data_IF_896718093526
#
_entry.id   IF_896718093526
#
_cell.length_a   1.000
_cell.length_b   1.000
_cell.length_c   1.000
_cell.angle_alpha   90.00
_cell.angle_beta   90.00
_cell.angle_gamma   90.00
#
_symmetry.space_group_name_H-M   'P 1'
#
loop_
_entity.id
_entity.type
_entity.pdbx_description
1 polymer ?
#
# COMPACT_ATOMS: atom_id res chain seq x y z
N UNK A 1 25.47 -11.33 16.68
CA UNK A 1 25.09 -9.89 16.66
C UNK A 1 23.34 -9.73 15.83
N UNK A 2 22.87 -8.94 16.42
CA UNK A 2 21.51 -8.64 15.22
C UNK A 2 20.08 -9.42 15.63
N UNK A 3 19.71 -9.07 17.07
CA UNK A 3 18.29 -9.28 17.60
C UNK A 3 17.32 -8.58 16.20
N UNK A 4 16.90 -9.32 15.57
CA UNK A 4 15.54 -8.92 14.76
C UNK A 4 14.62 -8.14 15.78
N UNK A 5 14.20 -6.94 15.04
CA UNK A 5 13.51 -5.55 15.68
C UNK A 5 11.94 -6.84 16.22
N UNK A 6 11.65 -6.78 17.40
CA UNK A 6 10.45 -7.48 17.80
C UNK A 6 9.26 -6.97 17.16
N UNK A 7 8.07 -7.55 16.50
CA UNK A 7 6.79 -6.95 15.92
C UNK A 7 6.42 -6.66 16.97
N UNK A 8 5.47 -5.13 16.65
CA UNK A 8 4.25 -4.53 17.38
C UNK A 8 4.26 -4.25 18.90
N UNK A 9 5.46 -3.31 19.25
CA UNK A 9 4.64 -2.70 19.82
C UNK A 9 5.91 -0.84 19.68
N UNK A 10 4.77 -0.69 18.30
CA UNK A 10 4.84 0.79 18.68
C UNK A 10 4.25 1.57 19.90
N UNK A 11 5.43 2.20 20.92
CA UNK A 11 5.11 2.86 21.58
C UNK A 11 3.58 3.84 21.71
N UNK A 12 2.75 3.59 22.38
CA UNK A 12 1.50 4.16 22.32
C UNK A 12 1.10 5.24 22.56
N UNK A 13 2.77 5.91 23.48
CA UNK A 13 2.91 7.30 23.82
C UNK A 13 3.55 8.00 22.29
N UNK A 14 4.22 7.63 21.67
CA UNK A 14 4.65 8.45 19.79
C UNK A 14 3.52 8.92 19.44
N UNK A 15 3.35 10.02 18.86
CA UNK A 15 2.34 10.78 17.99
C UNK A 15 2.44 9.75 16.48
N UNK A 16 1.57 9.43 16.12
CA UNK A 16 1.36 8.72 14.63
C UNK A 16 1.67 9.69 13.76
N UNK A 17 2.26 9.54 12.68
CA UNK A 17 3.47 10.64 11.16
C UNK A 17 2.81 10.18 9.91
N UNK A 18 2.69 10.83 9.26
CA UNK A 18 2.76 10.67 7.92
C UNK A 18 3.79 9.97 7.34
N UNK A 19 5.01 9.70 8.02
CA UNK A 19 6.15 8.79 8.04
C UNK A 19 5.61 7.27 7.94
N UNK A 20 5.07 6.94 9.60
CA UNK A 20 4.68 6.09 9.31
C UNK A 20 3.65 5.51 8.85
N UNK A 21 2.80 5.93 8.14
CA UNK A 21 1.70 5.44 7.00
C UNK A 21 2.72 5.38 5.90
N UNK A 22 3.92 5.94 5.33
CA UNK A 22 4.35 6.11 4.01
C UNK A 22 5.48 5.12 4.46
N UNK A 23 6.10 4.20 5.73
CA UNK A 23 6.95 3.21 5.91
C UNK A 23 6.20 1.81 5.72
N UNK A 24 4.67 1.71 5.85
CA UNK A 24 3.82 0.72 5.84
C UNK A 24 3.58 0.17 4.56
N UNK A 25 3.68 1.58 3.53
CA UNK A 25 2.80 1.41 2.17
C UNK A 25 3.98 1.40 0.79
N UNK A 26 4.76 2.29 1.50
CA UNK A 26 5.89 2.69 0.09
C UNK A 26 6.32 1.27 -0.48
N UNK A 27 6.28 0.20 0.20
CA UNK A 27 6.87 -0.92 -0.78
C UNK A 27 6.01 -1.99 -1.06
N UNK A 28 4.36 -1.59 -0.77
CA UNK A 28 3.34 -2.66 -0.90
C UNK A 28 3.49 -3.70 -2.14
N UNK A 29 3.18 -4.39 -2.46
CA UNK A 29 3.49 -5.21 -3.16
C UNK A 29 1.77 -5.76 -3.27
N UNK A 30 0.96 -6.41 -4.65
CA UNK A 30 -0.65 -6.13 -5.25
C UNK A 30 -0.75 -7.50 -3.63
N UNK A 31 -0.03 -8.28 -3.35
CA UNK A 31 -0.29 -9.61 -2.83
C UNK A 31 -0.28 -9.05 -1.39
N UNK A 32 0.64 -8.51 -0.65
CA UNK A 32 0.36 -7.92 0.23
C UNK A 32 -0.50 -6.63 0.68
N UNK A 33 -1.10 -5.82 -0.70
CA UNK A 33 -1.88 -5.24 -0.69
C UNK A 33 -3.14 -4.81 0.92
N UNK A 34 -3.74 -6.14 0.56
CA UNK A 34 -5.12 -6.47 2.06
C UNK A 34 -3.92 -6.16 3.00
N UNK A 35 -3.33 -6.80 2.96
CA UNK A 35 -2.96 -7.09 5.00
C UNK A 35 -2.14 -5.42 5.61
N UNK A 36 -1.39 -4.64 4.34
CA UNK A 36 -1.08 -3.80 4.40
C UNK A 36 -2.24 -2.52 4.48
N UNK A 37 -3.30 -2.90 3.84
CA UNK A 37 -4.15 -1.92 3.95
C UNK A 37 -4.98 -2.07 5.58
N UNK A 38 -5.19 -3.06 5.76
CA UNK A 38 -5.42 -3.88 7.48
C UNK A 38 -5.16 -2.96 8.29
N UNK A 39 -3.45 -3.06 7.94
CA UNK A 39 -2.20 -2.09 9.01
C UNK A 39 -2.36 -0.96 9.56
N UNK A 40 -2.77 -0.03 8.16
CA UNK A 40 -2.71 1.49 8.20
C UNK A 40 -4.17 1.68 8.60
N UNK A 41 -5.33 0.90 8.39
CA UNK A 41 -6.37 1.83 8.59
C UNK A 41 -6.79 1.18 10.25
N UNK A 42 -6.04 0.11 10.94
CA UNK A 42 -5.68 0.29 12.66
C UNK A 42 -4.88 1.36 12.78
N UNK A 43 -3.93 1.66 12.60
CA UNK A 43 -2.81 2.87 12.71
C UNK A 43 -3.55 4.14 12.58
N UNK A 44 -4.41 4.44 12.08
CA UNK A 44 -4.90 5.93 12.00
C UNK A 44 -6.24 6.15 12.17
N UNK A 45 -7.13 4.87 13.01
CA UNK A 45 -8.62 4.50 13.71
C UNK A 45 -8.64 5.53 14.42
N UNK A 46 -7.84 5.93 15.93
CA UNK A 46 -7.90 6.39 16.89
C UNK A 46 -7.15 7.90 16.57
N UNK A 47 -6.80 8.30 15.64
CA UNK A 47 -6.68 9.95 15.04
C UNK A 47 -7.60 10.52 14.72
N UNK A 48 -7.47 11.78 15.39
CA UNK A 48 -8.77 12.82 14.90
C UNK A 48 -9.44 12.48 13.66
N UNK A 49 -10.45 13.31 12.39
CA UNK A 49 -10.31 13.42 11.42
C UNK A 49 -9.60 14.22 10.41
N UNK A 50 -8.96 15.33 11.18
CA UNK A 50 -8.32 16.62 10.51
C UNK A 50 -6.85 16.05 10.99
N UNK A 51 -6.46 15.06 11.47
CA UNK A 51 -5.13 14.57 11.80
C UNK A 51 -4.09 13.74 10.05
N UNK A 52 -3.28 14.65 9.67
CA UNK A 52 -2.74 14.86 8.79
C UNK A 52 -1.97 13.06 8.33
N UNK A 53 -1.84 12.65 8.83
CA UNK A 53 -1.52 11.03 8.95
C UNK A 53 -2.80 10.04 8.72
N UNK A 54 -4.05 10.31 9.30
CA UNK A 54 -5.51 10.32 8.85
C UNK A 54 -5.50 10.41 7.32
N UNK A 55 -5.89 11.52 6.99
CA UNK A 55 -5.91 11.81 5.91
C UNK A 55 -4.98 11.01 4.82
N UNK A 56 -4.13 10.93 4.93
CA UNK A 56 -2.95 10.46 3.89
C UNK A 56 -3.46 8.66 3.84
N UNK A 57 -3.35 8.25 5.29
CA UNK A 57 -3.54 6.82 5.64
C UNK A 57 -4.92 6.55 4.92
N UNK A 58 -6.11 7.18 4.85
CA UNK A 58 -7.56 6.87 4.42
C UNK A 58 -7.44 7.19 2.52
N UNK A 59 -6.28 7.94 2.13
CA UNK A 59 -5.85 7.53 0.82
C UNK A 59 -5.50 6.31 0.53
N UNK A 60 -4.25 5.65 0.74
CA UNK A 60 -3.44 4.48 1.04
C UNK A 60 -4.54 3.43 1.02
N UNK A 61 -5.29 3.89 2.08
CA UNK A 61 -6.83 2.57 2.18
C UNK A 61 -7.25 2.31 0.86
N UNK A 62 -7.49 3.31 0.41
CA UNK A 62 -8.17 3.15 -1.11
C UNK A 62 -7.27 2.79 -1.91
N UNK A 63 -6.39 3.02 -2.25
CA UNK A 63 -5.42 2.73 -2.91
C UNK A 63 -4.71 1.07 -3.06
N UNK A 64 -4.81 0.95 -1.91
CA UNK A 64 -4.46 -0.81 -2.04
C UNK A 64 -5.50 -1.23 -2.09
N UNK A 65 -6.71 -0.96 -1.38
CA UNK A 65 -7.79 -1.83 -1.78
C UNK A 65 -8.15 -1.84 -3.52
N UNK A 66 -8.06 -1.16 -4.13
CA UNK A 66 -8.08 -0.96 -5.56
C UNK A 66 -6.38 -1.94 -6.11
N UNK A 67 -5.33 -1.57 -5.79
CA UNK A 67 -4.06 -2.71 -5.96
C UNK A 67 -4.40 -4.10 -6.05
N UNK A 68 -5.05 -4.44 -4.57
CA UNK A 68 -5.27 -6.00 -4.55
C UNK A 68 -6.30 -6.39 -5.29
N UNK A 69 -7.26 -5.41 -5.79
CA UNK A 69 -8.27 -6.23 -6.82
C UNK A 69 -8.04 -6.42 -8.35
N UNK A 70 -7.32 -5.21 -8.85
CA UNK A 70 -6.75 -5.54 -9.74
C UNK A 70 -5.06 -5.66 -10.54
N UNK A 71 -4.81 -6.05 -9.37
CA UNK A 71 -3.32 -6.14 -9.39
C UNK A 71 -2.29 -5.01 -9.84
N UNK A 72 -0.90 -5.80 -10.05
CA UNK A 72 -0.25 -5.06 -10.61
C UNK A 72 0.24 -5.13 -12.13
N UNK A 73 0.02 -4.22 -13.18
CA UNK A 73 0.59 -4.33 -14.63
C UNK A 73 2.36 -3.87 -14.77
N UNK A 74 3.18 -4.82 -14.26
CA UNK A 74 4.46 -4.45 -14.54
C UNK A 74 4.86 -4.54 -16.01
N UNK A 75 5.30 -3.60 -16.63
CA UNK A 75 5.86 -4.14 -18.27
C UNK A 75 5.24 -2.69 -19.06
N UNK A 76 5.94 -2.38 -19.96
CA UNK A 76 5.32 -1.62 -20.94
C UNK A 76 4.61 -1.93 -21.98
N UNK A 77 3.30 -1.15 -22.59
CA UNK A 77 2.72 -1.22 -23.63
C UNK A 77 3.17 -2.07 -24.70
N UNK A 78 2.51 -2.92 -25.72
CA UNK A 78 3.12 -2.73 -26.80
C UNK A 78 3.85 -1.70 -27.37
N UNK A 79 4.98 -2.06 -28.16
CA UNK A 79 5.66 -1.13 -28.89
C UNK A 79 5.35 -0.97 -30.44
N UNK A 80 5.08 0.12 -31.81
CA UNK A 80 4.85 -0.14 -33.09
C UNK A 80 5.51 -1.48 -32.99
N UNK A 81 5.79 -2.58 -34.17
CA UNK A 81 6.18 -3.55 -34.37
C UNK A 81 6.49 -4.63 -33.55
N UNK A 82 6.69 -4.50 -32.37
CA UNK A 82 6.55 -5.70 -31.55
C UNK A 82 5.27 -6.46 -30.96
N UNK A 83 4.81 -7.50 -30.64
CA UNK A 83 3.98 -8.52 -30.35
C UNK A 83 3.90 -8.08 -28.87
N UNK A 84 3.03 -7.49 -28.06
CA UNK A 84 2.42 -7.45 -26.97
C UNK A 84 2.36 -8.79 -26.22
N UNK A 85 2.96 -8.50 -24.66
CA UNK A 85 3.00 -9.40 -24.14
C UNK A 85 1.85 -10.35 -23.51
N UNK A 86 1.41 -11.30 -23.42
CA UNK A 86 -0.01 -11.87 -23.41
C UNK A 86 -0.42 -11.20 -21.98
N UNK A 87 0.65 -11.20 -20.74
CA UNK A 87 0.17 -10.42 -19.67
C UNK A 87 0.14 -8.75 -19.66
N UNK A 88 -0.02 -8.04 -20.78
CA UNK A 88 0.11 -6.85 -21.08
C UNK A 88 -1.37 -6.47 -21.46
N UNK A 89 -2.20 -7.78 -22.15
CA UNK A 89 -3.52 -7.34 -22.91
C UNK A 89 -4.36 -7.13 -22.25
N UNK A 90 -4.85 -5.87 -22.64
CA UNK A 90 -6.07 -5.34 -21.93
C UNK A 90 -7.66 -6.84 -21.88
N UNK A 91 -8.23 -6.30 -21.12
CA UNK A 91 -9.42 -7.91 -21.43
C UNK A 91 -10.23 -7.13 -21.85
N UNK A 92 -10.41 -8.19 -22.76
CA UNK A 92 -11.50 -7.99 -23.80
C UNK A 92 -12.85 -7.85 -23.56
N UNK A 93 -13.72 -6.70 -23.49
CA UNK A 93 -15.11 -6.52 -23.35
C UNK A 93 -15.82 -7.26 -23.37
#
# INVERSE_FOLDING_TARGET
>A
MSEAQRPDHRNLGAAVTVDDVRALTGAATPHFAQQVRNRVARLIAPLPADHPARLVGEAEVRRLTALSRSGEVRGALAQPGMPGLPSTALPRG
#
